data_IF_292704504822
#
_entry.id   IF_292704504822
#
_cell.length_a   1.000
_cell.length_b   1.000
_cell.length_c   1.000
_cell.angle_alpha   90.00
_cell.angle_beta   90.00
_cell.angle_gamma   90.00
#
_symmetry.space_group_name_H-M   'P 1'
#
loop_
_entity.id
_entity.type
_entity.pdbx_description
1 polymer ?
#
# COMPACT_ATOMS: atom_id res chain seq x y z
N UNK A 1 -12.29 6.13 -1.67
CA UNK A 1 -12.46 6.62 -0.72
C UNK A 1 -11.79 7.82 -0.56
N UNK A 2 -11.06 8.53 -0.82
CA UNK A 2 -10.50 9.77 -0.63
C UNK A 2 -11.09 11.33 -1.61
N UNK A 3 -11.79 10.33 -2.94
CA UNK A 3 -12.48 11.46 -3.95
C UNK A 3 -13.77 11.88 -3.40
N UNK A 4 -14.57 10.91 -2.61
CA UNK A 4 -16.12 10.51 -1.87
C UNK A 4 -15.82 11.71 -0.46
N UNK A 5 -14.77 11.51 -0.07
CA UNK A 5 -14.47 12.71 1.05
C UNK A 5 -14.19 13.99 0.99
N UNK A 6 -12.98 14.21 0.03
CA UNK A 6 -12.19 15.26 -0.27
C UNK A 6 -13.04 16.54 -1.23
N UNK A 7 -13.56 15.46 -2.06
CA UNK A 7 -14.03 16.14 -3.85
C UNK A 7 -13.69 17.05 -4.46
N UNK A 8 -14.06 18.43 -4.59
CA UNK A 8 -12.66 18.85 -5.55
C UNK A 8 -11.64 19.59 -5.03
N UNK A 9 -11.64 19.49 -3.62
CA UNK A 9 -10.49 20.09 -2.33
C UNK A 9 -9.24 19.39 -2.24
N UNK A 10 -9.26 18.15 -3.10
CA UNK A 10 -8.22 17.21 -3.21
C UNK A 10 -7.73 17.13 -4.79
N UNK A 11 -6.51 16.98 -4.84
CA UNK A 11 -5.86 16.53 -6.24
C UNK A 11 -4.94 15.11 -5.44
N UNK A 12 -6.01 13.99 -6.23
CA UNK A 12 -5.74 12.49 -6.13
C UNK A 12 -4.79 11.90 -6.75
N UNK A 13 -3.70 11.42 -6.32
CA UNK A 13 -3.06 10.51 -7.42
C UNK A 13 -3.02 8.84 -6.52
N UNK A 14 -3.61 8.51 -7.76
CA UNK A 14 -3.65 6.12 -7.41
C UNK A 14 -2.45 5.91 -8.05
N UNK A 15 -1.48 5.06 -6.80
CA UNK A 15 -0.83 4.64 -6.95
C UNK A 15 -0.59 3.17 -7.55
N UNK A 16 -1.40 2.42 -7.32
CA UNK A 16 -2.17 1.03 -7.85
C UNK A 16 -3.61 1.08 -8.54
N UNK A 17 -3.67 1.25 -9.57
CA UNK A 17 -4.65 1.30 -10.13
C UNK A 17 -5.75 0.43 -10.09
N UNK A 18 -6.72 0.31 -10.70
CA UNK A 18 -8.06 -0.04 -10.63
C UNK A 18 -8.39 -1.94 -10.97
N UNK A 19 -7.28 -1.99 -12.08
CA UNK A 19 -6.65 -3.46 -12.33
C UNK A 19 -5.05 -4.08 -11.88
N UNK A 20 -4.44 -3.20 -10.40
CA UNK A 20 -3.33 -3.48 -10.23
C UNK A 20 -3.57 -4.39 -8.70
N UNK A 21 -2.78 -5.24 -9.24
CA UNK A 21 -2.56 -5.91 -8.30
C UNK A 21 -1.46 -5.79 -6.81
N UNK A 22 -1.65 -4.69 -5.77
CA UNK A 22 -0.38 -4.48 -4.81
C UNK A 22 0.14 -5.09 -4.08
N UNK A 23 0.12 -6.63 -4.17
CA UNK A 23 0.73 -7.59 -3.42
C UNK A 23 2.19 -7.97 -4.44
N UNK A 24 1.98 -7.61 -6.00
CA UNK A 24 3.17 -7.72 -6.66
C UNK A 24 3.51 -6.12 -7.15
N UNK A 25 3.18 -5.35 -6.83
CA UNK A 25 3.19 -3.93 -7.73
C UNK A 25 4.79 -3.57 -7.24
N UNK A 26 5.01 -2.96 -8.36
CA UNK A 26 6.39 -2.42 -8.42
C UNK A 26 6.46 -1.18 -8.55
N UNK A 27 6.83 0.04 -7.39
CA UNK A 27 6.55 0.97 -7.44
C UNK A 27 7.80 2.08 -8.67
N UNK A 28 7.37 2.90 -9.66
CA UNK A 28 7.82 3.56 -10.82
C UNK A 28 8.64 4.96 -10.27
N UNK A 29 9.25 5.12 -10.64
CA UNK A 29 10.06 6.61 -9.84
C UNK A 29 9.20 7.78 -9.99
N UNK A 30 8.22 7.72 -11.05
CA UNK A 30 7.07 9.10 -11.11
C UNK A 30 6.33 8.47 -9.54
N UNK A 31 5.92 7.65 -9.37
CA UNK A 31 5.14 7.28 -7.84
C UNK A 31 6.21 7.76 -6.74
N UNK A 32 7.30 7.88 -6.71
CA UNK A 32 8.13 8.15 -5.80
C UNK A 32 8.16 10.14 -5.52
N UNK A 33 8.13 10.06 -7.03
CA UNK A 33 7.70 12.06 -7.44
C UNK A 33 6.09 11.90 -6.60
N UNK A 34 5.41 11.38 -7.11
CA UNK A 34 4.13 11.49 -6.60
C UNK A 34 3.90 11.49 -4.86
N UNK A 35 4.53 10.89 -4.34
CA UNK A 35 4.88 10.33 -3.07
C UNK A 35 5.84 12.16 -2.02
N UNK A 36 6.68 12.01 -2.93
CA UNK A 36 7.85 13.43 -2.60
C UNK A 36 6.88 14.67 -2.18
N UNK A 37 5.90 14.70 -3.39
CA UNK A 37 5.20 15.64 -3.54
C UNK A 37 3.66 15.68 -2.51
N UNK A 38 3.57 14.40 -1.93
CA UNK A 38 1.81 14.77 -1.31
C UNK A 38 2.38 15.34 0.10
N UNK A 39 1.45 15.83 0.40
CA UNK A 39 1.01 15.92 1.79
C UNK A 39 -0.07 15.00 2.40
N UNK A 40 -0.16 14.19 1.96
CA UNK A 40 -0.76 12.90 2.78
C UNK A 40 -0.97 11.56 2.06
N UNK A 41 -0.72 10.31 2.75
CA UNK A 41 -0.11 9.40 2.16
C UNK A 41 -1.09 8.40 3.22
N UNK A 42 -2.44 7.67 2.07
CA UNK A 42 -3.48 6.80 2.56
C UNK A 42 -3.43 5.54 2.48
N UNK A 43 -2.97 4.82 3.45
CA UNK A 43 -2.26 3.20 3.05
C UNK A 43 -3.63 2.56 3.79
N UNK A 44 -3.77 1.09 3.43
CA UNK A 44 -4.74 0.14 3.75
C UNK A 44 -4.13 -0.29 5.55
N UNK A 45 -2.31 -0.45 5.10
CA UNK A 45 -1.78 -1.33 6.30
C UNK A 45 -2.28 -2.86 6.26
N UNK A 46 -2.22 -3.77 7.31
CA UNK A 46 -2.58 -5.08 7.36
C UNK A 46 -1.20 -5.93 6.68
N UNK A 47 0.46 -5.14 6.47
CA UNK A 47 1.02 -5.67 5.48
C UNK A 47 0.38 -5.73 3.90
N UNK A 48 -0.83 -5.10 3.22
CA UNK A 48 -0.90 -4.93 2.32
C UNK A 48 -0.31 -4.96 0.98
N UNK A 49 0.65 -3.41 1.50
CA UNK A 49 1.11 -2.91 0.33
C UNK A 49 2.94 -3.10 0.52
N UNK A 50 3.20 -3.96 0.49
CA UNK A 50 4.71 -4.54 0.83
C UNK A 50 5.63 -3.72 -0.15
N UNK A 51 5.20 -2.88 -1.15
CA UNK A 51 6.22 -1.63 -1.68
C UNK A 51 6.70 -0.86 -0.49
N UNK A 52 5.83 -0.40 0.20
CA UNK A 52 5.22 1.13 1.15
C UNK A 52 6.56 1.28 1.24
N UNK A 53 7.36 0.74 1.96
CA UNK A 53 8.68 1.24 2.94
C UNK A 53 9.79 1.82 2.16
N UNK A 54 10.04 0.50 0.68
CA UNK A 54 11.12 1.31 0.15
C UNK A 54 10.43 2.49 -0.90
N UNK A 55 9.27 2.82 -1.10
CA UNK A 55 8.65 3.68 -1.59
C UNK A 55 8.77 4.95 -0.88
N UNK A 56 8.26 5.15 0.43
CA UNK A 56 8.48 6.22 1.50
C UNK A 56 10.20 6.44 1.57
N UNK A 57 11.12 5.41 1.90
CA UNK A 57 12.62 5.85 1.81
C UNK A 57 12.87 6.28 0.06
N UNK A 58 12.62 5.98 -0.87
CA UNK A 58 12.90 6.18 -2.16
C UNK A 58 12.59 8.28 -2.19
N UNK A 59 11.28 8.29 -2.06
CA UNK A 59 10.70 9.41 -2.21
C UNK A 59 11.22 10.97 -0.98
N UNK A 60 11.78 10.21 0.07
CA UNK A 60 12.47 10.56 1.27
C UNK A 60 11.28 12.06 1.39
N UNK A 61 9.88 11.44 1.51
CA UNK A 61 8.32 11.94 1.53
C UNK A 61 8.28 12.59 3.28
N UNK A 62 7.64 13.77 3.03
CA UNK A 62 7.19 14.03 4.97
C UNK A 62 6.06 14.66 4.61
N UNK A 63 5.43 13.29 3.99
CA UNK A 63 3.64 13.47 3.93
C UNK A 63 3.53 12.61 5.00
N UNK A 64 2.06 13.12 5.86
CA UNK A 64 1.15 11.99 6.74
C UNK A 64 0.96 10.83 6.14
N UNK A 65 1.92 9.93 6.67
CA UNK A 65 1.26 8.33 6.46
C UNK A 65 0.02 8.12 7.32
N UNK A 66 -1.17 7.57 6.94
CA UNK A 66 -2.54 7.77 7.54
C UNK A 66 -2.55 6.28 6.88
N UNK A 67 -2.90 5.23 8.21
CA UNK A 67 -3.55 3.77 7.88
C UNK A 67 -4.89 4.07 7.90
N UNK A 68 -5.93 3.07 7.11
CA UNK A 68 -7.19 3.58 7.48
C UNK A 68 -8.21 2.57 7.99
N UNK A 69 -7.19 1.29 8.28
CA UNK A 69 -7.42 0.01 8.88
C UNK A 69 -7.25 0.83 10.43
N UNK A 70 -6.77 1.50 11.41
CA UNK A 70 -6.32 1.55 12.60
C UNK A 70 -8.11 2.10 12.93
N UNK A 71 -8.08 1.44 13.89
CA UNK A 71 -9.78 1.01 14.98
C UNK A 71 -10.45 -0.13 14.33
N UNK A 72 -10.11 -0.60 12.81
CA UNK A 72 -10.96 -1.44 12.52
C UNK A 72 -10.54 -3.01 13.15
N UNK A 73 -11.25 -3.94 13.54
CA UNK A 73 -11.11 -5.05 13.94
C UNK A 73 -10.80 -6.33 12.98
N UNK A 74 -10.37 -6.66 12.42
CA UNK A 74 -9.52 -7.41 11.25
C UNK A 74 -10.04 -9.14 11.79
N UNK A 75 -10.23 -9.72 10.67
CA UNK A 75 -10.62 -11.10 10.45
C UNK A 75 -9.93 -11.69 10.11
N UNK A 76 -9.35 -13.11 10.56
CA UNK A 76 -8.29 -13.90 11.06
C UNK A 76 -8.18 -14.54 9.83
N UNK A 77 -6.66 -14.38 9.50
CA UNK A 77 -6.60 -14.68 8.14
C UNK A 77 -6.66 -16.65 8.70
N UNK A 78 -7.48 -17.05 7.18
CA UNK A 78 -7.89 -18.39 7.17
C UNK A 78 -6.66 -19.06 6.04
N UNK A 79 -5.79 -19.59 5.83
CA UNK A 79 -4.65 -20.34 4.84
C UNK A 79 -5.14 -21.07 3.79
N UNK A 80 -6.72 -21.29 3.71
CA UNK A 80 -7.68 -21.98 2.70
C UNK A 80 -7.72 -21.13 1.76
N UNK A 81 -7.79 -19.20 2.06
CA UNK A 81 -7.38 -19.12 0.71
C UNK A 81 -6.38 -18.14 0.41
N UNK A 82 -5.17 -18.82 0.95
CA UNK A 82 -4.05 -18.28 -0.07
C UNK A 82 -4.19 -19.04 -0.81
N UNK A 83 -3.69 -18.25 -2.17
CA UNK A 83 -3.42 -18.83 -3.78
C UNK A 83 -2.18 -19.85 -3.07
N UNK A 84 -2.24 -21.30 -3.85
CA UNK A 84 -1.28 -22.60 -3.42
C UNK A 84 0.42 -21.76 -3.80
N UNK A 85 0.67 -20.66 -4.56
CA UNK A 85 2.26 -20.24 -4.92
C UNK A 85 2.36 -19.39 -3.56
N UNK A 86 1.53 -19.14 -2.61
CA UNK A 86 2.32 -18.43 -1.49
C UNK A 86 3.66 -19.13 -0.68
N UNK A 87 3.49 -20.70 -0.80
CA UNK A 87 4.21 -21.89 -0.34
C UNK A 87 5.45 -21.65 -0.03
N UNK A 88 6.29 -21.59 -1.25
CA UNK A 88 7.26 -21.66 -1.90
C UNK A 88 8.21 -20.27 -0.92
N UNK A 89 9.02 -20.31 0.26
CA UNK A 89 9.40 -19.74 0.62
C UNK A 89 10.14 -19.75 2.37
N UNK A 90 9.39 -20.85 3.24
CA UNK A 90 9.73 -21.28 4.75
C UNK A 90 10.20 -22.65 4.39
N UNK A 91 12.13 -22.65 4.28
CA UNK A 91 12.43 -24.06 4.79
C UNK A 91 13.57 -23.74 3.68
N UNK A 92 14.97 -23.55 3.82
CA UNK A 92 15.96 -23.77 5.02
C UNK A 92 17.03 -23.63 5.34
N UNK A 93 16.64 -23.58 6.69
CA UNK A 93 18.25 -23.34 7.62
C UNK A 93 18.67 -24.71 7.94
N UNK A 94 19.55 -25.01 7.66
CA UNK A 94 20.44 -27.18 7.92
C UNK A 94 21.91 -26.54 7.52
#
# INVERSE_FOLDING_TARGET
>A
FAKNVGGDRVNITTIVGPDGDAHVYEPSPADAVAMAGADIVLVNGLNFEGFLQRLVDASATKASIVTLTNGVTPIDFKPEFADADAAEGAGTSG
#
